data_IF_371474402415
#
_entry.id   IF_371474402415
#
_cell.length_a   1.000
_cell.length_b   1.000
_cell.length_c   1.000
_cell.angle_alpha   90.00
_cell.angle_beta   90.00
_cell.angle_gamma   90.00
#
_symmetry.space_group_name_H-M   'P 1'
#
loop_
_entity.id
_entity.type
_entity.pdbx_description
1 polymer ?
#
# COMPACT_ATOMS: atom_id res chain seq x y z
N UNK A 1 13.86 -26.31 -63.87
CA UNK A 1 14.90 -25.42 -62.75
C UNK A 1 14.25 -25.32 -61.61
N UNK A 2 15.17 -26.04 -60.86
CA UNK A 2 14.35 -25.31 -59.26
C UNK A 2 14.95 -23.95 -59.10
N UNK A 3 14.24 -23.12 -58.76
CA UNK A 3 14.72 -21.52 -58.30
C UNK A 3 15.40 -21.69 -57.27
N UNK A 4 16.08 -20.56 -57.17
CA UNK A 4 16.92 -20.09 -55.77
C UNK A 4 15.96 -19.86 -54.56
N UNK A 5 16.27 -20.54 -53.46
CA UNK A 5 15.93 -20.19 -52.21
C UNK A 5 15.94 -18.85 -51.61
N UNK A 6 14.81 -18.07 -51.01
CA UNK A 6 14.77 -17.25 -50.38
C UNK A 6 16.02 -16.66 -49.46
N UNK A 7 15.94 -15.49 -49.59
CA UNK A 7 17.20 -15.01 -49.49
C UNK A 7 17.18 -15.02 -47.75
N UNK A 8 16.01 -14.68 -47.18
CA UNK A 8 16.29 -14.59 -45.83
C UNK A 8 16.41 -15.94 -45.15
N UNK A 9 15.63 -16.97 -45.66
CA UNK A 9 16.13 -18.18 -44.93
C UNK A 9 17.17 -18.72 -45.04
N UNK A 10 17.49 -18.96 -46.64
CA UNK A 10 19.35 -18.97 -46.69
C UNK A 10 20.45 -18.41 -45.80
N UNK A 11 20.15 -17.01 -45.77
CA UNK A 11 20.83 -16.55 -45.02
C UNK A 11 20.89 -16.78 -43.15
N UNK A 12 19.40 -17.28 -42.95
CA UNK A 12 19.67 -16.84 -41.50
C UNK A 12 20.49 -18.67 -41.65
N UNK A 13 19.72 -19.71 -42.27
CA UNK A 13 20.43 -21.24 -42.25
C UNK A 13 22.45 -20.90 -42.30
N UNK A 14 22.70 -20.31 -43.03
CA UNK A 14 24.38 -19.75 -43.05
C UNK A 14 24.95 -18.99 -42.04
N UNK A 15 24.36 -18.36 -41.52
CA UNK A 15 24.79 -17.11 -39.84
C UNK A 15 24.41 -18.52 -39.36
N UNK A 16 23.48 -19.61 -39.36
CA UNK A 16 23.20 -20.47 -38.18
C UNK A 16 24.32 -21.38 -38.44
N UNK A 17 25.12 -21.69 -39.65
CA UNK A 17 25.60 -23.05 -39.49
C UNK A 17 27.26 -22.30 -38.95
N UNK A 18 27.38 -20.73 -39.16
CA UNK A 18 28.87 -20.30 -38.90
C UNK A 18 28.80 -19.82 -37.45
N UNK A 19 27.62 -19.90 -36.65
CA UNK A 19 27.13 -19.89 -35.64
C UNK A 19 27.80 -21.19 -34.83
N UNK A 20 26.99 -22.03 -34.89
CA UNK A 20 27.30 -23.48 -34.58
C UNK A 20 29.01 -23.59 -34.38
N UNK A 21 29.19 -23.33 -35.53
CA UNK A 21 30.84 -23.98 -36.04
C UNK A 21 31.76 -23.02 -34.77
N UNK A 22 31.64 -21.95 -34.45
CA UNK A 22 32.08 -20.76 -33.60
C UNK A 22 31.83 -20.86 -31.85
N UNK A 23 30.81 -21.55 -31.78
CA UNK A 23 29.97 -21.52 -30.05
C UNK A 23 29.83 -22.64 -30.26
N UNK A 24 30.77 -23.14 -28.75
CA UNK A 24 30.37 -24.30 -28.02
C UNK A 24 29.49 -24.57 -27.46
N UNK A 25 28.06 -24.93 -27.01
CA UNK A 25 27.38 -25.39 -25.93
C UNK A 25 25.64 -24.50 -26.70
N UNK A 26 25.70 -23.72 -27.91
CA UNK A 26 24.39 -22.80 -28.21
C UNK A 26 23.87 -23.44 -28.88
N UNK A 27 22.61 -23.51 -28.56
CA UNK A 27 21.37 -24.21 -29.39
C UNK A 27 20.50 -23.38 -30.50
N UNK A 28 20.50 -23.23 -31.69
CA UNK A 28 20.09 -22.36 -32.25
C UNK A 28 17.97 -22.95 -31.86
N UNK A 29 16.98 -21.92 -31.39
CA UNK A 29 15.97 -22.18 -31.14
C UNK A 29 14.84 -21.35 -31.60
N UNK A 30 14.01 -21.44 -32.58
CA UNK A 30 13.10 -20.15 -33.14
C UNK A 30 12.05 -20.00 -31.86
N UNK A 31 11.05 -21.43 -30.95
CA UNK A 31 10.43 -21.13 -30.14
C UNK A 31 11.07 -20.20 -29.12
N UNK A 32 10.91 -18.49 -28.46
CA UNK A 32 11.22 -18.75 -27.02
C UNK A 32 13.05 -18.58 -27.15
N UNK A 33 13.30 -17.75 -27.61
CA UNK A 33 15.45 -18.08 -27.66
C UNK A 33 15.65 -17.19 -26.25
N UNK A 34 16.81 -17.40 -25.80
CA UNK A 34 17.38 -16.59 -25.00
C UNK A 34 17.95 -15.17 -25.42
N UNK A 35 18.69 -15.26 -26.48
CA UNK A 35 19.21 -14.14 -27.30
C UNK A 35 18.70 -14.21 -28.65
N UNK A 36 17.76 -13.08 -28.85
CA UNK A 36 17.40 -12.53 -30.78
C UNK A 36 18.42 -11.82 -30.81
N UNK A 37 18.99 -12.46 -31.68
CA UNK A 37 19.68 -11.16 -32.76
C UNK A 37 19.13 -10.99 -33.96
N UNK A 38 18.71 -9.28 -34.10
CA UNK A 38 18.46 -8.54 -35.10
C UNK A 38 18.97 -8.51 -35.69
N UNK A 39 19.05 -8.55 -37.08
CA UNK A 39 20.42 -8.17 -38.02
C UNK A 39 19.60 -7.28 -39.27
N UNK A 40 19.97 -6.48 -39.12
CA UNK A 40 19.39 -5.66 -40.66
C UNK A 40 20.52 -5.59 -41.77
N UNK A 41 19.70 -6.22 -42.66
CA UNK A 41 20.70 -6.81 -43.75
C UNK A 41 21.07 -5.33 -44.90
N UNK A 42 20.35 -3.80 -44.32
CA UNK A 42 20.85 -2.78 -45.45
C UNK A 42 21.67 -2.25 -44.80
N UNK A 43 21.80 -2.19 -43.23
CA UNK A 43 23.11 -1.57 -42.57
C UNK A 43 24.12 -2.56 -41.95
N UNK A 44 23.67 -3.00 -42.37
CA UNK A 44 24.55 -4.81 -41.22
C UNK A 44 25.24 -4.52 -39.96
N UNK A 45 23.78 -4.07 -39.53
CA UNK A 45 23.63 -3.75 -37.99
C UNK A 45 23.71 -5.00 -37.08
N UNK A 46 23.88 -5.61 -36.15
CA UNK A 46 23.16 -6.87 -35.68
C UNK A 46 23.16 -5.67 -33.66
N UNK A 47 21.69 -6.19 -33.51
CA UNK A 47 21.31 -5.45 -32.37
C UNK A 47 20.56 -7.08 -31.66
N UNK A 48 21.22 -6.97 -30.29
CA UNK A 48 21.29 -8.04 -29.62
C UNK A 48 20.13 -7.97 -28.80
N UNK A 49 18.39 -8.96 -28.54
CA UNK A 49 17.55 -8.68 -27.35
C UNK A 49 17.66 -9.53 -26.95
N UNK A 50 18.36 -9.98 -25.62
CA UNK A 50 18.75 -10.51 -24.39
C UNK A 50 17.01 -10.58 -23.40
N UNK A 51 16.70 -11.43 -23.51
CA UNK A 51 15.45 -12.55 -23.10
C UNK A 51 16.16 -12.16 -21.65
N UNK A 52 14.91 -11.60 -20.53
CA UNK A 52 14.92 -11.60 -18.94
C UNK A 52 14.68 -13.06 -18.41
N UNK A 53 15.31 -13.01 -17.37
CA UNK A 53 15.09 -13.96 -16.03
C UNK A 53 14.14 -13.96 -15.12
N UNK A 54 13.20 -14.55 -14.71
CA UNK A 54 12.03 -14.07 -14.15
C UNK A 54 12.43 -15.02 -12.38
N UNK A 55 12.68 -15.14 -11.20
CA UNK A 55 12.47 -15.30 -10.22
C UNK A 55 11.54 -15.31 -9.20
N UNK A 56 10.42 -16.24 -9.06
CA UNK A 56 9.32 -16.56 -8.06
C UNK A 56 10.11 -16.42 -6.78
N UNK A 57 9.28 -15.35 -5.42
CA UNK A 57 9.61 -16.26 -4.01
C UNK A 57 8.65 -15.07 -3.28
N UNK A 58 8.38 -15.40 -1.96
CA UNK A 58 7.59 -14.47 -0.87
C UNK A 58 8.60 -14.01 -0.40
N UNK A 59 8.44 -12.52 -0.10
CA UNK A 59 9.20 -11.84 1.26
C UNK A 59 8.34 -11.70 2.10
N UNK A 60 9.14 -12.02 3.48
CA UNK A 60 8.74 -11.15 4.70
C UNK A 60 9.29 -9.78 5.06
N UNK A 61 8.52 -8.88 5.21
CA UNK A 61 9.28 -7.62 5.85
C UNK A 61 9.01 -7.10 7.38
N UNK A 62 9.91 -7.64 7.65
CA UNK A 62 10.20 -7.49 9.51
C UNK A 62 10.55 -6.42 9.77
N UNK A 63 11.02 -5.19 9.07
CA UNK A 63 11.03 -3.58 9.50
C UNK A 63 10.15 -2.68 9.15
N UNK A 64 9.26 -1.75 10.09
CA UNK A 64 8.84 -0.63 9.67
C UNK A 64 9.68 0.38 9.01
N UNK A 65 9.11 1.05 7.98
CA UNK A 65 10.26 2.20 7.42
C UNK A 65 10.37 2.37 5.99
N UNK A 66 10.38 1.12 5.68
CA UNK A 66 10.85 0.54 4.45
C UNK A 66 9.89 0.41 3.31
N UNK A 67 9.82 1.04 2.01
CA UNK A 67 8.78 0.79 0.84
C UNK A 67 9.33 -0.46 0.13
N UNK A 68 8.16 -0.57 -0.33
CA UNK A 68 8.18 -2.06 -1.06
C UNK A 68 9.12 -1.92 -2.20
N UNK A 69 8.90 -0.98 -3.00
CA UNK A 69 9.48 -0.40 -4.27
C UNK A 69 10.21 0.63 -4.45
N UNK A 70 11.62 0.43 -5.09
CA UNK A 70 12.34 1.81 -5.26
C UNK A 70 11.70 3.04 -5.25
N UNK A 71 12.17 4.23 -4.08
CA UNK A 71 11.45 5.58 -4.75
C UNK A 71 12.59 6.56 -5.03
N UNK A 72 12.32 7.14 -6.04
CA UNK A 72 13.02 8.04 -6.69
C UNK A 72 12.95 9.23 -5.81
N UNK A 73 14.44 9.80 -5.44
CA UNK A 73 14.02 11.20 -4.99
C UNK A 73 13.50 12.41 -5.72
N UNK A 74 12.22 13.31 -4.99
CA UNK A 74 11.27 13.81 -5.81
C UNK A 74 11.92 14.92 -5.97
N UNK A 75 13.04 15.63 -5.58
CA UNK A 75 13.69 16.87 -6.04
C UNK A 75 14.56 16.66 -7.22
N UNK A 76 15.64 15.24 -7.52
CA UNK A 76 16.61 15.39 -8.33
C UNK A 76 15.91 14.17 -9.47
N UNK A 77 14.92 13.25 -9.05
CA UNK A 77 14.38 12.36 -10.05
C UNK A 77 15.47 10.97 -10.38
N UNK A 78 16.12 11.15 -9.55
CA UNK A 78 17.14 9.91 -9.47
C UNK A 78 18.63 10.25 -9.63
N UNK A 79 18.44 11.23 -9.60
CA UNK A 79 20.09 12.13 -10.09
C UNK A 79 21.41 11.99 -9.00
N UNK A 80 20.07 12.23 -7.88
CA UNK A 80 21.36 12.57 -6.99
C UNK A 80 21.50 13.85 -6.79
N UNK A 81 20.88 14.65 -5.18
CA UNK A 81 21.49 15.74 -4.51
C UNK A 81 21.10 16.07 -3.03
N UNK A 82 22.02 17.30 -3.02
CA UNK A 82 22.39 17.52 -1.46
C UNK A 82 20.85 16.85 -0.52
N UNK A 83 19.57 16.94 -0.82
CA UNK A 83 18.69 16.56 -0.43
C UNK A 83 18.30 15.36 -0.34
N UNK A 84 18.84 14.42 -0.77
CA UNK A 84 18.73 13.21 -0.77
C UNK A 84 20.33 12.48 -0.22
N UNK A 85 21.41 13.17 0.09
CA UNK A 85 22.81 13.10 0.10
C UNK A 85 23.13 12.01 -0.91
N UNK A 86 23.31 12.38 -2.03
CA UNK A 86 23.72 11.80 -3.50
C UNK A 86 22.91 10.65 -3.36
N UNK A 87 22.51 9.98 -2.88
CA UNK A 87 22.05 9.09 -3.11
C UNK A 87 20.72 8.70 -4.33
N UNK A 88 20.05 9.99 -5.02
CA UNK A 88 19.32 9.92 -5.87
C UNK A 88 18.05 9.36 -5.42
N UNK A 89 17.68 8.40 -4.06
CA UNK A 89 16.23 7.73 -3.42
C UNK A 89 16.13 8.97 -2.49
N UNK A 90 14.94 8.38 -2.33
CA UNK A 90 13.57 9.00 -1.19
C UNK A 90 14.24 7.92 0.46
N UNK A 91 13.98 6.99 0.14
CA UNK A 91 14.43 6.21 0.94
C UNK A 91 15.94 5.14 0.68
N UNK A 92 16.61 4.82 1.30
CA UNK A 92 17.75 4.41 1.07
C UNK A 92 17.79 2.94 0.97
N UNK A 93 16.51 2.23 1.18
CA UNK A 93 16.64 0.64 1.42
C UNK A 93 14.91 0.72 0.69
N UNK A 94 14.97 -0.48 -0.08
CA UNK A 94 13.78 -0.80 -0.27
C UNK A 94 13.67 -2.44 -0.29
N UNK A 95 12.36 -2.82 -0.14
CA UNK A 95 12.29 -4.96 -0.46
C UNK A 95 12.62 -4.69 -1.72
N UNK A 96 12.37 -3.91 -2.84
CA UNK A 96 12.94 -4.51 -4.95
C UNK A 96 14.52 -4.23 -4.35
N UNK A 97 15.51 -2.97 -3.33
CA UNK A 97 16.89 -3.03 -3.51
C UNK A 97 17.16 -4.33 -3.10
N UNK A 98 16.57 -4.84 -1.70
CA UNK A 98 17.45 -5.79 -0.63
C UNK A 98 17.20 -6.99 -1.35
N UNK A 99 15.94 -7.24 -2.04
CA UNK A 99 15.83 -8.39 -2.59
C UNK A 99 16.86 -8.65 -4.00
N UNK A 100 16.45 -7.05 -5.35
CA UNK A 100 16.95 -7.43 -6.22
C UNK A 100 18.48 -6.95 -6.50
N UNK A 101 19.58 -6.33 -5.78
CA UNK A 101 20.64 -6.05 -5.95
C UNK A 101 21.59 -7.40 -5.70
N UNK A 102 21.01 -8.42 -4.81
CA UNK A 102 21.85 -9.53 -4.97
C UNK A 102 21.87 -10.55 -5.65
N UNK A 103 20.51 -10.63 -6.69
CA UNK A 103 20.32 -11.38 -7.32
C UNK A 103 20.80 -10.39 -8.84
N UNK A 104 20.82 -9.34 -8.94
CA UNK A 104 21.68 -8.42 -9.99
C UNK A 104 22.98 -9.19 -10.00
N UNK A 105 23.89 -9.33 -9.00
CA UNK A 105 25.18 -9.66 -9.09
C UNK A 105 25.42 -11.09 -9.51
N UNK A 106 24.33 -11.91 -9.11
CA UNK A 106 24.77 -13.13 -9.51
C UNK A 106 24.11 -13.45 -11.15
N UNK A 107 23.41 -12.59 -11.80
CA UNK A 107 22.30 -13.12 -12.52
C UNK A 107 23.35 -12.32 -13.77
N UNK A 108 24.67 -11.48 -13.15
CA UNK A 108 24.97 -10.37 -14.32
C UNK A 108 24.39 -9.54 -14.87
N UNK A 109 23.32 -9.02 -14.65
CA UNK A 109 22.36 -8.11 -15.67
C UNK A 109 22.35 -6.91 -15.26
N UNK A 110 21.35 -6.01 -16.13
CA UNK A 110 21.65 -4.93 -16.12
C UNK A 110 20.90 -4.02 -15.04
N UNK A 111 19.69 -4.60 -14.94
CA UNK A 111 18.60 -4.04 -14.48
C UNK A 111 17.50 -5.28 -13.37
N UNK A 112 16.87 -5.08 -12.45
CA UNK A 112 15.90 -5.67 -12.22
C UNK A 112 14.80 -4.82 -12.25
N UNK A 113 13.37 -5.17 -11.77
CA UNK A 113 11.88 -5.01 -11.83
C UNK A 113 11.44 -5.87 -10.72
N UNK A 114 10.34 -5.25 -9.99
CA UNK A 114 9.90 -6.16 -9.10
C UNK A 114 8.36 -6.01 -9.57
N UNK A 115 7.72 -7.79 -9.15
CA UNK A 115 6.58 -7.86 -9.45
C UNK A 115 6.13 -7.98 -8.21
N UNK A 116 5.16 -7.61 -6.95
CA UNK A 116 4.55 -8.33 -5.88
C UNK A 116 3.27 -8.59 -6.26
N UNK A 117 2.49 -9.29 -5.43
CA UNK A 117 1.21 -9.68 -5.24
C UNK A 117 0.55 -8.56 -4.34
N UNK A 118 0.42 -7.23 -4.85
CA UNK A 118 -0.02 -6.30 -4.44
C UNK A 118 1.05 -5.83 -3.29
N UNK A 119 0.38 -5.19 -2.60
CA UNK A 119 1.54 -3.93 -2.04
C UNK A 119 1.14 -3.29 -0.43
N UNK A 120 2.04 -3.32 0.31
CA UNK A 120 1.86 -2.86 1.91
C UNK A 120 2.29 -1.28 1.98
N UNK A 121 1.56 -0.98 2.93
CA UNK A 121 2.43 0.91 3.55
C UNK A 121 3.81 0.51 4.20
N UNK A 122 4.70 1.89 3.80
CA UNK A 122 5.76 1.44 4.09
C UNK A 122 5.78 1.36 5.68
N UNK A 123 4.77 1.76 7.14
CA UNK A 123 4.47 1.43 8.04
C UNK A 123 3.95 -0.10 8.47
N UNK A 124 3.79 -1.01 7.57
CA UNK A 124 3.11 -2.03 7.53
C UNK A 124 4.69 -3.23 7.73
N UNK A 125 4.16 -4.37 8.54
CA UNK A 125 5.24 -5.27 8.30
C UNK A 125 4.63 -6.48 7.19
N UNK A 126 5.05 -7.42 6.87
CA UNK A 126 4.41 -8.43 6.12
C UNK A 126 5.20 -9.60 6.85
N UNK A 127 4.39 -10.57 7.39
CA UNK A 127 4.81 -11.81 8.21
C UNK A 127 4.27 -13.08 7.68
N UNK A 128 3.76 -14.44 8.11
CA UNK A 128 3.63 -15.35 8.06
C UNK A 128 4.53 -15.89 7.03
N UNK A 129 3.86 -16.11 5.97
CA UNK A 129 4.27 -16.44 4.13
C UNK A 129 4.88 -15.80 3.92
N UNK A 130 4.73 -15.13 3.88
CA UNK A 130 5.31 -13.51 3.34
C UNK A 130 4.32 -13.15 1.76
N UNK A 131 4.91 -12.50 1.08
CA UNK A 131 3.96 -12.07 0.16
C UNK A 131 4.95 -12.47 -1.16
N UNK A 132 3.76 -13.29 -1.94
CA UNK A 132 4.64 -13.42 -3.37
C UNK A 132 5.00 -12.47 -4.03
N UNK A 133 5.79 -12.27 -4.93
CA UNK A 133 6.49 -11.60 -5.89
C UNK A 133 7.41 -12.29 -7.10
N UNK A 134 7.45 -11.91 -8.15
CA UNK A 134 8.55 -12.22 -9.23
C UNK A 134 9.06 -11.37 -9.04
N UNK A 135 10.47 -11.21 -9.45
CA UNK A 135 11.80 -10.42 -9.65
C UNK A 135 11.98 -10.73 -11.16
N UNK A 136 12.28 -9.67 -11.91
CA UNK A 136 12.61 -9.63 -13.49
C UNK A 136 13.88 -9.11 -13.95
N UNK A 137 15.05 -10.09 -14.10
CA UNK A 137 16.60 -9.23 -14.04
C UNK A 137 16.28 -9.16 -15.66
N UNK A 138 16.77 -7.91 -16.11
CA UNK A 138 17.08 -8.05 -17.14
C UNK A 138 18.54 -8.11 -17.92
N UNK A 139 18.77 -8.47 -19.20
CA UNK A 139 20.06 -8.72 -19.77
C UNK A 139 20.98 -9.45 -19.43
N UNK A 140 20.57 -10.97 -18.74
CA UNK A 140 21.57 -11.28 -17.65
C UNK A 140 22.53 -12.42 -18.35
N UNK A 141 23.68 -12.16 -17.86
CA UNK A 141 25.01 -12.90 -18.58
C UNK A 141 24.62 -14.05 -18.05
N UNK A 142 24.05 -14.73 -16.65
CA UNK A 142 24.09 -15.89 -16.30
C UNK A 142 22.69 -16.36 -15.77
N UNK A 143 22.35 -17.24 -16.50
CA UNK A 143 20.61 -17.85 -16.00
C UNK A 143 20.28 -19.16 -14.78
N UNK A 144 21.51 -19.71 -14.58
CA UNK A 144 21.05 -21.00 -13.90
C UNK A 144 21.64 -20.49 -12.45
N UNK A 145 20.96 -20.55 -11.22
CA UNK A 145 21.07 -20.20 -9.84
C UNK A 145 20.63 -21.52 -9.41
N UNK A 146 21.32 -21.70 -7.90
CA UNK A 146 20.93 -22.80 -7.16
C UNK A 146 19.93 -21.83 -6.11
N UNK A 147 18.54 -22.25 -5.84
CA UNK A 147 17.63 -21.69 -5.11
C UNK A 147 17.78 -21.61 -3.63
N UNK A 148 18.67 -22.30 -3.14
CA UNK A 148 18.85 -22.24 -1.47
C UNK A 148 20.07 -21.27 -1.33
N UNK A 149 20.67 -21.25 -2.20
CA UNK A 149 22.31 -20.51 -1.86
C UNK A 149 21.48 -19.20 -2.35
N UNK A 150 20.69 -18.70 -3.32
CA UNK A 150 20.10 -18.05 -3.93
C UNK A 150 19.12 -17.14 -2.33
N UNK A 151 19.13 -17.63 -1.69
CA UNK A 151 17.92 -17.30 -0.88
C UNK A 151 18.87 -16.95 0.63
N UNK A 152 19.62 -17.95 0.69
CA UNK A 152 20.91 -17.38 1.54
C UNK A 152 21.35 -15.50 1.46
N UNK A 153 22.06 -16.00 0.69
CA UNK A 153 22.59 -15.04 0.13
C UNK A 153 21.77 -13.22 0.25
N UNK A 154 20.43 -13.36 -0.18
CA UNK A 154 19.41 -12.32 0.05
C UNK A 154 19.30 -11.97 1.46
N UNK A 155 18.71 -13.47 2.21
CA UNK A 155 18.80 -12.81 3.56
C UNK A 155 19.35 -12.36 4.53
N UNK A 156 20.92 -12.70 4.34
CA UNK A 156 22.36 -11.98 4.56
C UNK A 156 22.51 -10.72 4.30
N UNK A 157 22.35 -10.47 3.09
CA UNK A 157 22.46 -8.93 2.21
C UNK A 157 21.26 -8.30 2.77
N UNK A 158 20.18 -8.93 3.34
CA UNK A 158 19.37 -7.65 3.82
C UNK A 158 19.10 -7.72 5.44
N UNK A 159 20.07 -8.52 6.11
CA UNK A 159 20.16 -7.72 7.85
C UNK A 159 19.08 -7.95 8.61
N UNK A 160 18.09 -9.09 8.53
CA UNK A 160 17.09 -9.16 9.04
C UNK A 160 16.23 -7.75 8.46
N UNK A 161 15.81 -7.16 7.75
CA UNK A 161 15.01 -6.12 7.11
C UNK A 161 14.00 -6.78 6.51
N UNK A 162 14.49 -7.70 5.64
CA UNK A 162 13.69 -8.40 4.89
C UNK A 162 14.05 -10.18 4.76
N UNK A 163 13.15 -10.88 4.85
CA UNK A 163 13.33 -12.53 4.57
C UNK A 163 12.75 -12.94 3.23
N UNK A 164 13.49 -13.53 2.75
CA UNK A 164 12.95 -14.58 1.43
C UNK A 164 12.77 -15.91 1.65
N UNK A 165 11.78 -16.49 1.10
CA UNK A 165 11.82 -17.59 0.91
C UNK A 165 10.93 -18.10 -0.23
N UNK A 166 10.58 -19.54 -0.53
CA UNK A 166 10.02 -20.27 -1.55
C UNK A 166 10.61 -19.76 -3.13
N UNK A 167 11.60 -19.25 -3.31
CA UNK A 167 12.78 -19.28 -4.45
C UNK A 167 12.53 -20.31 -5.56
N UNK A 168 12.05 -20.20 -6.59
CA UNK A 168 12.40 -20.99 -7.79
C UNK A 168 12.56 -20.23 -8.91
N UNK A 169 12.96 -20.80 -10.46
CA UNK A 169 12.66 -20.25 -11.68
C UNK A 169 11.18 -20.06 -11.75
N UNK A 170 10.69 -18.78 -12.56
CA UNK A 170 9.59 -18.09 -13.10
C UNK A 170 9.11 -17.87 -14.45
N UNK A 171 8.23 -17.02 -14.83
CA UNK A 171 7.92 -16.82 -16.30
C UNK A 171 7.72 -15.57 -16.24
N UNK A 172 7.17 -14.88 -17.33
CA UNK A 172 6.55 -14.07 -16.96
C UNK A 172 5.02 -13.62 -17.57
N UNK A 173 4.66 -14.79 -17.39
CA UNK A 173 3.31 -15.41 -17.82
C UNK A 173 2.08 -15.56 -16.13
N UNK A 174 3.46 -15.73 -15.27
CA UNK A 174 3.72 -15.55 -13.58
C UNK A 174 3.16 -14.39 -13.16
N UNK A 175 3.79 -13.24 -13.60
CA UNK A 175 3.82 -11.86 -13.54
C UNK A 175 2.75 -11.34 -13.39
N UNK A 176 1.97 -11.64 -14.33
CA UNK A 176 0.57 -11.59 -15.15
C UNK A 176 -0.40 -12.06 -13.74
N UNK A 177 -0.02 -13.73 -13.53
CA UNK A 177 -0.98 -14.37 -12.85
C UNK A 177 -0.95 -13.54 -11.08
N UNK A 178 0.47 -13.49 -10.91
CA UNK A 178 0.46 -12.61 -9.17
C UNK A 178 -0.21 -11.54 -9.11
N UNK A 179 -0.07 -10.53 -10.30
CA UNK A 179 -0.80 -8.83 -10.68
C UNK A 179 -2.80 -9.33 -10.27
N UNK A 180 -2.67 -10.69 -11.41
CA UNK A 180 -4.59 -10.35 -11.54
C UNK A 180 -5.43 -11.25 -10.14
N UNK A 181 -4.39 -12.31 -10.21
CA UNK A 181 -5.11 -13.18 -8.99
C UNK A 181 -5.87 -12.37 -7.29
N UNK A 182 -6.85 -12.09 -7.58
CA UNK A 182 -7.52 -11.61 -5.85
C UNK A 182 -7.17 -12.72 -4.97
N UNK A 183 -6.57 -12.31 -4.12
CA UNK A 183 -5.75 -12.97 -2.77
C UNK A 183 -6.70 -12.74 -1.67
N UNK A 184 -7.77 -13.15 -0.90
CA UNK A 184 -7.88 -12.63 0.78
C UNK A 184 -6.31 -12.64 1.02
N UNK A 185 -6.80 -11.36 2.47
CA UNK A 185 -5.40 -11.22 2.98
C UNK A 185 -5.92 -11.30 4.76
N UNK A 186 -4.67 -11.70 5.35
CA UNK A 186 -5.14 -11.88 6.95
C UNK A 186 -4.03 -10.39 7.29
N UNK A 187 -4.62 -9.78 8.26
CA UNK A 187 -4.21 -8.69 9.03
C UNK A 187 -4.06 -8.44 10.28
N UNK A 188 -3.32 -8.46 11.40
CA UNK A 188 -3.12 -7.75 12.49
C UNK A 188 -2.93 -6.24 12.69
N UNK A 189 -4.04 -5.62 13.28
CA UNK A 189 -4.24 -3.97 13.44
C UNK A 189 -4.27 -4.10 15.14
N UNK A 190 -3.21 -3.03 15.83
CA UNK A 190 -3.34 -2.32 16.65
C UNK A 190 -3.93 -0.50 16.99
N UNK A 191 -4.43 -0.62 17.82
CA UNK A 191 -4.68 1.04 18.01
C UNK A 191 -5.92 1.49 18.94
N UNK A 192 -5.53 2.58 19.77
CA UNK A 192 -6.23 3.44 20.81
C UNK A 192 -7.31 3.60 20.72
N UNK A 193 -7.75 3.83 21.51
CA UNK A 193 -9.37 4.30 21.55
C UNK A 193 -9.69 5.95 22.71
N UNK A 194 -10.12 6.80 21.98
CA UNK A 194 -10.27 8.32 22.28
C UNK A 194 -11.78 8.54 22.41
N UNK A 195 -12.34 8.87 23.57
CA UNK A 195 -13.34 9.84 23.76
C UNK A 195 -14.06 10.55 22.44
N UNK A 196 -15.03 10.28 22.11
CA UNK A 196 -15.69 11.05 20.80
C UNK A 196 -17.15 11.94 20.80
N UNK A 197 -17.14 12.76 20.42
CA UNK A 197 -18.41 13.86 20.03
C UNK A 197 -19.38 13.61 19.50
N UNK A 198 -20.81 13.54 19.29
CA UNK A 198 -21.51 13.38 18.92
C UNK A 198 -21.56 14.14 17.58
N UNK A 199 -20.94 15.10 17.11
CA UNK A 199 -20.34 15.64 15.96
C UNK A 199 -19.55 15.05 14.59
N UNK A 200 -18.34 14.47 15.78
CA UNK A 200 -17.85 13.52 14.72
C UNK A 200 -18.38 12.21 14.13
N UNK A 201 -19.30 11.81 15.45
CA UNK A 201 -20.12 10.49 15.18
C UNK A 201 -21.32 10.42 14.15
N UNK A 202 -21.74 11.63 14.30
CA UNK A 202 -22.82 12.05 12.82
C UNK A 202 -21.71 12.31 11.50
N UNK A 203 -20.54 12.64 11.54
CA UNK A 203 -19.37 12.37 9.92
C UNK A 203 -19.29 11.05 10.23
N UNK A 204 -18.94 10.28 10.93
CA UNK A 204 -18.98 8.86 10.66
C UNK A 204 -19.95 8.00 10.15
N UNK A 205 -21.20 8.17 10.21
CA UNK A 205 -22.47 7.55 9.95
C UNK A 205 -23.09 8.25 9.00
N UNK A 206 -22.88 9.31 8.50
CA UNK A 206 -23.42 10.52 7.57
C UNK A 206 -23.81 9.46 6.13
N UNK A 207 -24.98 9.28 5.30
CA UNK A 207 -25.05 8.54 4.42
C UNK A 207 -23.63 8.68 3.17
N UNK A 208 -23.32 7.22 3.18
CA UNK A 208 -21.70 7.54 1.71
C UNK A 208 -23.08 7.99 0.43
N UNK A 209 -22.67 8.58 -0.42
CA UNK A 209 -23.17 9.24 -1.88
C UNK A 209 -22.89 7.55 -3.06
N UNK A 210 -23.45 7.09 -2.98
CA UNK A 210 -23.33 5.65 -3.62
C UNK A 210 -23.75 5.77 -5.45
N UNK A 211 -24.04 7.08 -5.35
CA UNK A 211 -23.79 7.69 -7.13
C UNK A 211 -22.54 6.92 -7.99
N UNK A 212 -21.46 6.95 -7.42
CA UNK A 212 -20.36 6.24 -8.03
C UNK A 212 -19.25 4.87 -7.75
N UNK A 213 -20.25 3.83 -7.41
CA UNK A 213 -20.01 2.34 -7.28
C UNK A 213 -18.81 1.88 -8.35
N UNK A 214 -18.18 1.29 -7.91
CA UNK A 214 -16.86 0.46 -8.36
C UNK A 214 -17.83 -1.28 -9.28
N UNK A 215 -18.65 -0.69 -10.32
CA UNK A 215 -19.81 -2.13 -11.15
C UNK A 215 -18.61 -3.21 -11.38
N UNK A 216 -17.55 -3.91 -10.43
CA UNK A 216 -17.12 -4.97 -10.88
C UNK A 216 -17.24 -6.31 -11.25
N UNK A 217 -18.68 -6.64 -10.67
CA UNK A 217 -19.31 -7.96 -11.02
C UNK A 217 -20.01 -7.44 -11.98
N UNK A 218 -20.41 -7.25 -12.78
CA UNK A 218 -20.92 -6.90 -14.02
C UNK A 218 -20.09 -7.97 -14.88
N UNK A 219 -19.99 -9.23 -14.89
CA UNK A 219 -19.69 -9.72 -15.80
C UNK A 219 -21.42 -10.93 -16.41
N UNK A 220 -21.55 -9.93 -17.33
CA UNK A 220 -22.43 -11.03 -18.86
C UNK A 220 -23.00 -9.75 -19.77
N UNK A 221 -22.40 -9.91 -20.91
CA UNK A 221 -22.98 -8.65 -22.32
C UNK A 221 -23.07 -7.15 -21.88
N UNK A 222 -22.12 -6.49 -21.78
CA UNK A 222 -21.92 -6.11 -23.76
C UNK A 222 -20.64 -4.71 -23.62
N UNK A 223 -19.77 -5.61 -24.57
CA UNK A 223 -18.30 -4.44 -25.34
C UNK A 223 -19.02 -3.94 -26.18
N UNK A 224 -19.11 -2.66 -25.75
CA UNK A 224 -18.98 -1.48 -26.89
C UNK A 224 -19.52 -0.18 -26.32
N UNK A 225 -18.69 1.29 -25.99
CA UNK A 225 -18.57 1.68 -27.77
C UNK A 225 -16.92 2.52 -27.17
N UNK A 226 -15.73 2.69 -27.86
CA UNK A 226 -15.04 3.57 -27.65
C UNK A 226 -15.11 4.37 -28.53
N UNK A 227 -14.34 6.02 -28.52
CA UNK A 227 -14.76 6.98 -29.46
C UNK A 227 -16.06 7.67 -29.36
N UNK A 228 -15.95 8.95 -28.45
CA UNK A 228 -16.86 10.01 -28.43
C UNK A 228 -16.99 10.41 -26.73
N UNK A 229 -16.19 10.54 -25.91
CA UNK A 229 -16.70 11.46 -24.70
C UNK A 229 -15.53 12.70 -24.76
N UNK A 230 -16.52 13.86 -25.69
CA UNK A 230 -16.44 14.85 -25.76
C UNK A 230 -17.68 15.18 -24.79
N UNK A 231 -17.85 16.14 -23.83
CA UNK A 231 -18.94 16.45 -23.05
C UNK A 231 -19.26 15.17 -21.60
N UNK A 232 -18.65 15.16 -20.85
CA UNK A 232 -18.93 14.60 -19.33
C UNK A 232 -18.31 15.80 -18.86
N UNK A 233 -19.17 16.11 -18.23
CA UNK A 233 -18.45 17.46 -17.20
C UNK A 233 -17.86 16.52 -15.68
N UNK A 234 -16.63 17.04 -15.29
CA UNK A 234 -16.00 16.19 -14.92
C UNK A 234 -16.53 17.33 -13.06
N UNK A 235 -17.62 17.50 -13.02
CA UNK A 235 -17.78 17.44 -11.58
C UNK A 235 -18.23 16.84 -10.46
N UNK A 236 -16.40 17.26 -9.63
CA UNK A 236 -16.07 16.39 -8.53
C UNK A 236 -17.70 16.14 -7.51
N UNK A 237 -17.65 15.01 -7.43
CA UNK A 237 -18.80 15.26 -6.04
C UNK A 237 -19.02 16.15 -5.26
N UNK A 238 -19.47 17.13 -4.95
CA UNK A 238 -19.84 18.27 -3.88
C UNK A 238 -19.07 17.45 -2.75
N UNK A 239 -18.49 18.10 -2.20
CA UNK A 239 -18.30 17.43 -0.61
C UNK A 239 -19.42 17.94 0.35
N UNK A 240 -19.78 17.03 0.67
CA UNK A 240 -20.29 16.95 1.78
C UNK A 240 -19.82 17.45 2.77
N UNK A 241 -19.57 18.58 2.77
CA UNK A 241 -19.04 19.27 3.64
C UNK A 241 -19.97 19.90 5.05
N UNK A 242 -20.11 18.97 5.80
CA UNK A 242 -20.91 18.88 7.21
C UNK A 242 -20.00 19.94 7.36
N UNK A 243 -20.21 20.90 7.67
CA UNK A 243 -18.90 22.14 8.70
C UNK A 243 -19.14 21.59 9.90
N UNK A 244 -18.24 20.81 10.34
CA UNK A 244 -17.66 21.34 11.76
C UNK A 244 -17.90 22.63 12.31
N UNK A 245 -18.49 22.72 13.49
CA UNK A 245 -18.73 24.13 14.38
C UNK A 245 -17.34 24.18 14.41
N UNK A 246 -16.55 25.61 14.07
CA UNK A 246 -15.69 25.57 14.10
C UNK A 246 -14.87 25.56 16.18
N UNK A 247 -14.41 25.28 16.27
CA UNK A 247 -13.63 25.18 17.67
C UNK A 247 -14.29 25.48 18.90
N UNK A 248 -14.61 24.58 19.05
CA UNK A 248 -15.16 24.37 20.84
C UNK A 248 -13.84 24.54 21.55
N UNK A 249 -14.30 25.61 22.96
CA UNK A 249 -13.11 25.70 23.35
C UNK A 249 -12.22 24.44 24.29
N UNK A 250 -11.11 25.22 24.93
CA UNK A 250 -10.22 24.11 25.68
C UNK A 250 -11.03 24.27 27.25
N UNK A 251 -11.09 22.33 27.26
CA UNK A 251 -12.02 21.89 27.97
C UNK A 251 -11.21 22.43 29.74
N UNK A 252 -12.17 22.60 30.63
CA UNK A 252 -11.52 23.38 32.43
C UNK A 252 -10.02 22.85 32.92
N UNK A 253 -10.26 21.43 32.61
CA UNK A 253 -9.02 20.68 32.74
C UNK A 253 -7.73 21.07 32.15
N UNK A 254 -7.92 21.49 30.61
CA UNK A 254 -6.68 21.95 29.92
C UNK A 254 -6.44 23.61 30.14
N UNK A 255 -7.12 24.16 30.70
CA UNK A 255 -7.09 25.43 31.10
C UNK A 255 -6.66 25.61 32.06
N UNK A 256 -6.58 24.93 32.72
CA UNK A 256 -6.27 24.82 34.55
C UNK A 256 -4.40 24.30 34.37
N UNK A 257 -4.25 23.14 32.77
CA UNK A 257 -2.93 22.72 32.96
C UNK A 257 -1.95 23.86 32.19
N UNK A 258 -2.62 24.34 31.75
CA UNK A 258 -2.16 25.93 30.59
C UNK A 258 -1.22 26.79 31.58
N UNK A 259 -0.36 27.08 31.14
CA UNK A 259 0.44 28.85 31.92
C UNK A 259 -0.20 30.44 31.56
N UNK A 260 -0.38 30.96 32.60
CA UNK A 260 -1.06 32.17 33.03
C UNK A 260 -0.69 33.13 31.41
N UNK A 261 0.56 33.09 30.78
CA UNK A 261 1.01 33.82 29.77
C UNK A 261 0.35 33.20 28.55
N UNK A 262 -0.24 31.84 28.53
CA UNK A 262 -1.10 31.34 27.32
C UNK A 262 -2.55 31.83 27.57
N UNK A 263 -3.04 31.48 29.04
CA UNK A 263 -4.33 32.02 29.22
C UNK A 263 -4.86 33.36 28.68
N UNK A 264 -3.62 34.30 28.66
CA UNK A 264 -4.14 35.61 28.29
C UNK A 264 -3.96 35.86 27.04
N UNK A 265 -3.35 34.87 26.44
CA UNK A 265 -3.05 35.24 24.67
C UNK A 265 -4.45 34.77 24.45
N UNK A 266 -4.83 33.52 24.82
CA UNK A 266 -6.87 33.03 24.39
C UNK A 266 -7.69 33.89 25.05
N UNK A 267 -7.50 34.61 26.25
CA UNK A 267 -8.29 35.84 26.56
C UNK A 267 -8.15 36.91 25.91
N UNK A 268 -7.10 37.14 25.29
CA UNK A 268 -7.19 38.13 23.71
C UNK A 268 -7.87 37.83 22.71
N UNK A 269 -7.35 36.36 22.41
CA UNK A 269 -7.75 36.01 21.46
C UNK A 269 -9.65 36.43 21.02
N UNK A 270 -10.13 35.91 21.81
CA UNK A 270 -11.49 35.87 22.35
C UNK A 270 -11.95 37.30 23.30
N UNK A 271 -11.52 38.09 22.56
CA UNK A 271 -12.08 39.79 22.87
C UNK A 271 -11.87 39.77 24.54
N UNK A 272 -12.03 39.09 25.23
CA UNK A 272 -11.87 39.20 26.90
C UNK A 272 -10.45 39.65 27.73
N UNK A 273 -11.13 39.96 29.03
CA UNK A 273 -10.33 41.23 29.56
C UNK A 273 -8.98 40.51 30.43
N UNK A 274 -8.55 40.91 29.74
CA UNK A 274 -6.54 39.94 30.23
C UNK A 274 -6.32 40.10 31.79
N UNK A 275 -6.60 41.08 32.61
CA UNK A 275 -6.54 40.95 34.09
C UNK A 275 -7.00 40.39 34.61
N UNK A 276 -6.50 39.70 35.70
CA UNK A 276 -7.06 38.72 36.82
C UNK A 276 -5.95 37.64 37.37
N UNK A 277 -6.35 36.69 38.69
CA UNK A 277 -5.40 35.30 39.00
C UNK A 277 -5.97 34.43 37.75
N UNK A 278 -4.94 33.46 38.30
CA UNK A 278 -5.31 32.40 37.03
C UNK A 278 -6.46 31.80 36.58
N UNK A 279 -6.93 31.85 37.85
CA UNK A 279 -8.66 31.61 38.16
C UNK A 279 -9.89 32.04 37.87
N UNK A 280 -10.05 32.88 37.86
CA UNK A 280 -10.38 34.48 37.39
C UNK A 280 -10.51 34.86 35.36
N UNK A 281 -9.56 34.26 35.17
CA UNK A 281 -9.16 34.01 33.54
C UNK A 281 -8.93 32.99 33.37
N UNK A 282 -9.49 31.76 33.42
CA UNK A 282 -10.05 30.18 33.30
C UNK A 282 -11.60 30.62 33.25
N UNK A 283 -12.03 31.21 34.09
CA UNK A 283 -13.56 31.44 34.90
C UNK A 283 -14.35 32.53 33.35
N UNK A 284 -13.45 33.31 32.95
CA UNK A 284 -13.91 34.27 31.75
C UNK A 284 -13.76 33.73 30.64
N UNK A 285 -12.92 32.59 30.71
CA UNK A 285 -12.89 31.50 29.44
C UNK A 285 -13.68 30.69 28.96
N UNK A 286 -14.05 30.00 30.40
CA UNK A 286 -15.15 29.19 30.15
C UNK A 286 -16.33 29.56 29.98
N UNK A 287 -16.82 30.53 30.82
CA UNK A 287 -17.93 31.30 30.32
C UNK A 287 -18.31 31.62 29.12
N UNK A 288 -17.15 32.31 28.40
CA UNK A 288 -17.28 32.86 26.81
C UNK A 288 -16.80 31.41 25.47
N UNK A 289 -16.34 30.40 25.88
CA UNK A 289 -16.61 29.59 24.78
C UNK A 289 -17.26 28.66 24.88
N UNK A 290 -18.10 28.20 23.92
CA UNK A 290 -19.44 27.26 24.16
C UNK A 290 -18.44 26.17 25.01
N UNK A 291 -19.58 25.36 26.23
CA UNK A 291 -18.67 24.43 26.54
C UNK A 291 -18.39 22.94 25.80
N UNK A 292 -17.65 22.28 26.26
CA UNK A 292 -16.96 21.27 25.42
C UNK A 292 -17.86 20.16 25.56
N UNK A 293 -18.23 19.74 23.96
CA UNK A 293 -19.14 18.83 23.72
C UNK A 293 -18.75 17.63 24.43
N UNK A 294 -20.45 17.32 24.87
CA UNK A 294 -20.45 15.93 25.91
C UNK A 294 -19.87 14.73 24.77
N UNK A 295 -18.73 14.15 25.55
CA UNK A 295 -18.33 12.90 24.82
C UNK A 295 -18.97 11.81 25.39
N UNK A 296 -19.12 10.57 24.19
CA UNK A 296 -19.67 9.31 24.42
C UNK A 296 -18.36 8.93 25.30
N UNK A 297 -19.39 7.62 26.56
CA UNK A 297 -18.67 7.14 27.60
C UNK A 297 -17.63 6.21 26.56
N UNK A 298 -16.85 5.64 26.99
CA UNK A 298 -16.14 4.65 26.58
C UNK A 298 -16.56 3.31 26.45
N UNK A 299 -16.62 2.80 25.60
CA UNK A 299 -17.26 1.22 25.33
C UNK A 299 -16.69 0.60 26.56
N UNK A 300 -17.09 -0.36 27.53
CA UNK A 300 -16.49 -1.35 28.09
C UNK A 300 -16.20 -2.67 27.22
N UNK A 301 -15.25 -3.41 27.66
CA UNK A 301 -14.35 -4.66 27.32
C UNK A 301 -15.52 -5.39 26.46
N UNK A 302 -16.69 -5.71 27.05
CA UNK A 302 -17.29 -6.65 26.45
C UNK A 302 -17.97 -6.16 25.44
N UNK A 303 -18.54 -4.88 25.59
CA UNK A 303 -19.04 -4.13 24.50
C UNK A 303 -18.07 -4.09 23.16
N UNK A 304 -16.47 -3.89 23.15
CA UNK A 304 -15.57 -3.97 22.22
C UNK A 304 -15.40 -5.17 21.84
N UNK A 305 -15.67 -6.83 22.90
CA UNK A 305 -15.47 -8.16 22.18
C UNK A 305 -16.92 -8.10 21.02
N UNK A 306 -18.04 -8.19 21.62
CA UNK A 306 -18.81 -8.13 21.12
C UNK A 306 -19.17 -7.49 19.36
N UNK A 307 -18.71 -6.18 19.37
CA UNK A 307 -18.63 -5.40 18.15
C UNK A 307 -17.68 -6.10 17.34
N UNK A 308 -16.06 -6.34 17.69
CA UNK A 308 -15.15 -7.07 16.79
C UNK A 308 -15.78 -8.77 16.01
N UNK A 309 -17.05 -9.09 17.12
CA UNK A 309 -17.63 -10.77 16.51
C UNK A 309 -18.06 -9.73 15.67
N UNK A 310 -19.23 -8.79 16.08
CA UNK A 310 -19.92 -8.52 14.77
C UNK A 310 -19.21 -8.27 12.95
N UNK A 311 -18.20 -7.91 13.23
CA UNK A 311 -17.63 -7.77 12.11
C UNK A 311 -17.43 -9.54 11.09
N UNK A 312 -17.20 -9.77 11.64
CA UNK A 312 -17.19 -11.42 10.95
C UNK A 312 -18.62 -11.39 9.64
N UNK A 313 -18.50 -11.52 8.68
CA UNK A 313 -18.81 -11.36 7.50
C UNK A 313 -19.67 -9.97 6.91
N UNK A 314 -19.46 -9.08 7.04
CA UNK A 314 -19.60 -7.84 7.74
C UNK A 314 -19.31 -7.77 6.40
N UNK A 315 -20.27 -6.54 5.17
CA UNK A 315 -20.04 -5.63 3.94
C UNK A 315 -19.60 -4.73 4.27
N UNK A 316 -18.34 -4.05 4.08
CA UNK A 316 -17.99 -2.43 3.96
C UNK A 316 -17.97 -1.50 2.95
N UNK A 317 -18.47 -1.08 2.71
CA UNK A 317 -18.47 0.08 1.66
C UNK A 317 -17.51 1.45 2.47
N UNK A 318 -16.41 1.03 0.98
CA UNK A 318 -15.09 2.24 1.66
C UNK A 318 -14.96 2.93 0.01
N UNK A 319 -15.11 4.23 0.24
CA UNK A 319 -14.94 4.96 -0.90
C UNK A 319 -13.27 5.41 -0.68
N UNK A 320 -12.48 5.52 -1.57
CA UNK A 320 -11.13 5.84 -2.25
C UNK A 320 -10.75 6.64 -1.00
N UNK A 321 -9.20 5.72 -0.32
CA UNK A 321 -9.48 6.88 1.39
C UNK A 321 -8.66 7.91 0.84
N UNK A 322 -8.76 8.94 1.33
CA UNK A 322 -8.14 10.61 0.98
C UNK A 322 -6.81 10.56 0.79
N UNK A 323 -5.92 9.68 2.13
CA UNK A 323 -4.68 9.80 1.82
C UNK A 323 -3.93 9.02 0.33
N UNK A 324 -4.84 8.19 -0.25
CA UNK A 324 -4.63 7.88 -1.80
C UNK A 324 -5.09 8.31 -3.17
N UNK A 325 -6.21 9.07 -2.35
CA UNK A 325 -7.61 9.88 -3.28
C UNK A 325 -6.63 10.90 -4.67
N UNK A 326 -5.16 11.46 -4.52
CA UNK A 326 -4.18 12.25 -5.15
C UNK A 326 -4.22 10.86 -6.62
N UNK A 327 -3.64 9.00 -6.00
CA UNK A 327 -3.17 8.43 -6.83
C UNK A 327 -4.29 7.68 -7.56
N UNK A 328 -5.68 7.24 -7.11
CA UNK A 328 -7.02 6.40 -7.54
C UNK A 328 -8.10 7.36 -7.58
N UNK A 329 -8.88 7.00 -8.82
CA UNK A 329 -9.96 7.45 -8.62
C UNK A 329 -10.90 7.13 -7.80
N UNK A 330 -12.08 8.07 -6.97
CA UNK A 330 -12.27 8.17 -6.38
C UNK A 330 -13.50 7.66 -6.36
N UNK A 331 -13.99 6.51 -6.39
CA UNK A 331 -14.88 5.35 -6.31
C UNK A 331 -15.35 4.97 -4.99
N UNK A 332 -16.17 3.94 -4.99
CA UNK A 332 -17.15 3.33 -3.34
C UNK A 332 -16.53 1.61 -4.29
N UNK A 333 -16.03 0.90 -2.94
CA UNK A 333 -16.15 -0.49 -2.96
C UNK A 333 -16.95 -0.93 -2.14
N UNK A 334 -17.77 -2.05 -2.47
CA UNK A 334 -18.10 -3.08 -1.75
C UNK A 334 -17.04 -4.11 -1.16
N UNK A 335 -16.60 -4.28 0.00
CA UNK A 335 -15.17 -5.44 0.71
C UNK A 335 -16.07 -6.05 1.37
N UNK A 336 -15.97 -7.29 2.01
CA UNK A 336 -16.32 -8.10 3.27
C UNK A 336 -15.33 -8.44 3.68
N UNK A 337 -15.67 -8.24 5.35
CA UNK A 337 -14.88 -9.02 6.32
C UNK A 337 -15.08 -10.87 6.24
N UNK A 338 -14.75 -11.49 6.22
CA UNK A 338 -14.50 -12.64 6.42
C UNK A 338 -14.53 -13.23 7.82
N UNK A 339 -13.72 -12.98 8.08
CA UNK A 339 -13.63 -13.35 9.69
C UNK A 339 -12.45 -12.21 10.52
N UNK A 340 -13.10 -12.51 11.45
CA UNK A 340 -12.23 -11.46 12.64
C UNK A 340 -12.39 -11.83 14.14
N UNK A 341 -11.18 -12.59 14.54
CA UNK A 341 -10.97 -12.99 15.67
C UNK A 341 -11.02 -12.01 16.67
N UNK A 342 -11.64 -12.80 17.77
CA UNK A 342 -11.31 -12.00 19.15
C UNK A 342 -10.49 -11.06 20.12
N UNK A 343 -10.29 -9.66 19.81
CA UNK A 343 -9.76 -8.64 20.39
C UNK A 343 -9.34 -8.97 21.37
N UNK A 344 -7.00 -8.76 22.00
CA UNK A 344 -6.92 -8.40 23.03
C UNK A 344 -6.68 -7.14 23.47
N UNK A 345 -7.25 -6.95 24.53
CA UNK A 345 -7.18 -5.34 25.25
C UNK A 345 -6.43 -5.18 26.43
N UNK A 346 -5.87 -4.26 26.05
CA UNK A 346 -4.56 -4.00 27.03
C UNK A 346 -4.88 -2.42 27.48
N UNK A 347 -4.06 -2.05 29.01
CA UNK A 347 -4.49 -0.67 29.00
C UNK A 347 -2.86 -0.08 29.25
N UNK A 348 -2.10 0.82 28.75
CA UNK A 348 -1.04 1.26 28.43
C UNK A 348 -0.42 1.88 29.30
N UNK A 349 0.74 2.78 29.82
CA UNK A 349 1.17 2.97 30.68
C UNK A 349 0.55 4.50 31.00
N UNK A 350 0.16 5.20 29.79
CA UNK A 350 -0.58 6.53 30.19
C UNK A 350 -2.09 6.24 30.50
N UNK A 351 -2.78 5.03 30.67
CA UNK A 351 -4.45 4.89 30.96
C UNK A 351 -4.51 4.48 29.62
N UNK A 352 -4.16 4.74 28.58
CA UNK A 352 -5.51 4.52 27.36
C UNK A 352 -5.36 3.07 27.27
N UNK A 353 -6.76 2.56 26.62
CA UNK A 353 -7.26 1.19 25.99
C UNK A 353 -6.37 1.24 24.74
N UNK A 354 -5.73 0.09 24.65
CA UNK A 354 -4.97 -0.35 23.04
C UNK A 354 -5.90 -1.78 22.84
N UNK A 355 -6.48 -1.75 21.85
CA UNK A 355 -7.04 -3.19 21.49
C UNK A 355 -6.44 -3.46 19.82
N UNK A 356 -6.26 -4.83 19.90
CA UNK A 356 -5.11 -5.50 18.68
C UNK A 356 -6.36 -6.77 18.83
N UNK A 357 -6.27 -6.95 16.99
CA UNK A 357 -7.17 -7.72 16.70
C UNK A 357 -6.71 -8.19 15.29
N UNK A 358 -7.14 -9.37 15.09
CA UNK A 358 -6.69 -9.98 13.40
C UNK A 358 -8.15 -10.17 12.75
N UNK A 359 -7.66 -9.79 11.32
CA UNK A 359 -9.48 -9.89 10.37
C UNK A 359 -8.44 -10.32 8.89
N UNK A 360 -9.40 -11.17 8.55
CA UNK A 360 -9.19 -11.60 7.47
C UNK A 360 -10.26 -10.84 6.56
N UNK A 361 -10.00 -10.47 5.42
CA UNK A 361 -10.82 -9.94 4.52
C UNK A 361 -10.54 -9.83 3.20
N UNK A 362 -11.16 -9.53 1.93
CA UNK A 362 -11.32 -9.42 0.57
C UNK A 362 -10.03 -8.73 0.28
N UNK A 363 -9.43 -9.17 -1.01
CA UNK A 363 -8.39 -8.40 -1.98
C UNK A 363 -9.10 -6.85 -1.73
N UNK A 364 -7.79 -6.03 -1.38
CA UNK A 364 -7.76 -4.39 -1.74
C UNK A 364 -8.42 -3.60 -1.17
N UNK A 365 -9.19 -4.37 0.46
CA UNK A 365 -9.89 -3.44 1.76
C UNK A 365 -8.94 -2.91 2.14
N UNK A 366 -9.28 -1.73 2.83
CA UNK A 366 -8.21 -0.77 3.26
C UNK A 366 -8.75 -0.63 4.41
N UNK A 367 -7.40 -1.70 5.44
CA UNK A 367 -8.02 -2.12 6.75
C UNK A 367 -7.86 -1.44 7.88
N UNK A 368 -6.88 0.14 7.78
CA UNK A 368 -7.04 1.45 8.81
C UNK A 368 -7.76 1.91 8.60
N UNK A 369 -8.45 2.23 7.70
CA UNK A 369 -9.83 2.98 7.60
C UNK A 369 -10.86 2.45 7.90
N UNK A 370 -11.20 0.97 7.74
CA UNK A 370 -11.75 -0.08 8.20
C UNK A 370 -12.34 0.39 9.99
N UNK A 371 -11.10 0.37 10.47
CA UNK A 371 -11.08 0.62 12.35
C UNK A 371 -11.28 2.08 12.05
N UNK A 372 -10.99 3.24 11.66
CA UNK A 372 -10.96 4.27 12.19
C UNK A 372 -11.75 5.51 11.21
N UNK A 373 -12.45 4.92 10.27
CA UNK A 373 -13.41 5.44 9.25
C UNK A 373 -13.39 6.72 8.36
N UNK A 374 -12.32 7.18 8.31
CA UNK A 374 -11.62 8.17 7.17
C UNK A 374 -12.76 9.44 7.20
N UNK A 375 -13.34 9.42 7.93
CA UNK A 375 -14.17 10.95 8.22
C UNK A 375 -15.29 10.58 7.16
N UNK A 376 -16.11 9.41 7.65
CA UNK A 376 -17.02 8.79 7.36
C UNK A 376 -16.89 8.26 5.74
N UNK A 377 -15.49 7.85 5.29
CA UNK A 377 -15.69 7.13 3.92
C UNK A 377 -15.49 5.35 4.15
N UNK A 378 -15.31 5.35 5.14
CA UNK A 378 -15.58 3.51 5.07
C UNK A 378 -16.87 3.58 6.45
N UNK A 379 -18.02 2.19 5.36
CA UNK A 379 -19.33 2.24 6.44
C UNK A 379 -18.87 1.09 6.71
N UNK A 380 -19.89 0.30 7.45
CA UNK A 380 -19.53 0.67 8.95
C UNK A 380 -18.05 0.78 9.08
N UNK A 381 -17.55 1.17 9.98
CA UNK A 381 -16.49 1.80 10.76
C UNK A 381 -15.99 0.73 12.24
N UNK A 382 -15.24 0.53 12.60
CA UNK A 382 -14.58 -0.18 14.06
C UNK A 382 -15.02 1.31 14.74
N UNK A 383 -15.01 2.33 14.47
CA UNK A 383 -14.79 3.88 15.35
C UNK A 383 -16.11 4.17 15.10
N UNK A 384 -17.13 3.60 14.18
CA UNK A 384 -18.52 4.44 14.17
C UNK A 384 -19.05 3.10 15.14
N UNK A 385 -18.94 1.92 15.21
CA UNK A 385 -19.35 1.09 15.86
C UNK A 385 -19.55 0.97 17.13
N UNK A 386 -18.04 1.25 17.82
CA UNK A 386 -17.72 1.51 19.47
C UNK A 386 -18.08 2.97 19.57
N UNK A 387 -18.30 3.42 18.83
CA UNK A 387 -18.94 4.98 19.43
C UNK A 387 -17.59 5.91 20.18
N UNK A 388 -15.96 5.82 19.69
CA UNK A 388 -14.97 5.83 20.11
C UNK A 388 -14.00 6.02 19.37
N UNK A 389 -13.35 7.01 19.14
CA UNK A 389 -12.02 7.70 18.21
C UNK A 389 -11.38 6.87 18.24
N UNK A 390 -11.19 5.54 17.17
CA UNK A 390 -9.89 5.09 17.08
C UNK A 390 -8.67 5.38 16.15
N UNK A 391 -7.57 5.25 16.90
CA UNK A 391 -6.29 5.56 16.15
C UNK A 391 -4.99 4.68 16.19
N UNK A 392 -4.96 4.23 14.73
CA UNK A 392 -3.84 3.20 14.48
C UNK A 392 -2.51 3.10 14.57
N UNK A 393 -2.40 2.57 16.05
CA UNK A 393 -1.10 2.42 16.02
C UNK A 393 0.03 1.94 15.01
N UNK A 394 -0.11 0.79 14.89
CA UNK A 394 0.38 -0.20 13.59
C UNK A 394 -0.49 -1.05 12.97
N UNK A 395 -0.05 -1.62 11.62
CA UNK A 395 -0.74 -2.39 10.83
C UNK A 395 -0.21 -3.87 10.51
N UNK A 396 0.01 -4.84 10.25
CA UNK A 396 0.91 -5.91 10.56
C UNK A 396 0.10 -6.66 9.36
N UNK A 397 0.09 -7.18 7.43
CA UNK A 397 0.15 -7.86 6.98
C UNK A 397 0.54 -9.42 7.75
N UNK A 398 -0.50 -10.35 8.32
CA UNK A 398 -0.66 -11.81 8.87
C UNK A 398 0.05 -12.90 7.94
N UNK A 399 -1.11 -12.65 6.65
CA UNK A 399 -0.58 -13.83 6.11
C UNK A 399 -1.37 -13.35 4.43
N UNK A 400 -0.90 -14.24 3.36
CA UNK A 400 -1.74 -14.16 1.98
C UNK A 400 -2.01 -15.27 1.38
N UNK A 401 -3.33 -15.73 1.47
CA UNK A 401 -4.39 -16.83 1.20
C UNK A 401 -4.19 -16.85 -0.54
N UNK A 402 -3.08 -17.44 -1.15
CA UNK A 402 -3.07 -17.22 -2.35
C UNK A 402 -2.83 -18.51 -3.14
N UNK A 403 -2.20 -19.39 -2.61
CA UNK A 403 -2.04 -20.89 -2.66
C UNK A 403 -2.76 -21.47 -3.61
#
# INVERSE_FOLDING_TARGET
AGGSDALKPSLVEEIGKRLKDRLDGVTLVNDKPDVLALIDVLTLTVELDIRAVYVYGRYRKLERGIPQTRWPCRACKGRGCESCNQTGLQYEKSVQDLVGNPMLEIFEGTEHAFHGMGREDIDVRCLGRGRPFVLEIKEPRKRSFNAEKLAEIINEAAKGSVEVSAIRPSTRSEVVRIKDTPAEKSYTIRFTIEPMNEAEYAVLTAPVDMTKEDVQDRSKKRRRQRRGDKNADRTKPLETTIEVPAATGPSEAELKAMKKPELVALAEANGLKKTGKKDELIERIVAALPPAPETFELPDDETILKIVESLNGLKLAQRTPARVAHRRSDLIRKRTVFEAHSPFIEVNENGEREIEFTLRCESGTYVKETVHGDNGRTQPSVSALIKAKCNVLWLDVGDIHAD
#
